data_IF_416782207237
#
_entry.id   IF_416782207237
#
_cell.length_a   1.000
_cell.length_b   1.000
_cell.length_c   1.000
_cell.angle_alpha   90.00
_cell.angle_beta   90.00
_cell.angle_gamma   90.00
#
_symmetry.space_group_name_H-M   'P 1'
#
loop_
_entity.id
_entity.type
_entity.pdbx_description
1 polymer ?
#
# COMPACT_ATOMS: atom_id res chain seq x y z
N UNK A 1 3.39 5.41 13.52
CA UNK A 1 2.86 7.02 12.82
C UNK A 1 4.15 7.08 12.36
N UNK A 2 5.49 7.18 12.39
CA UNK A 2 6.72 7.40 11.38
C UNK A 2 6.89 7.47 9.88
N UNK A 3 5.94 5.82 9.63
CA UNK A 3 6.23 6.32 8.03
C UNK A 3 4.97 6.39 7.36
N UNK A 4 4.14 7.27 8.13
CA UNK A 4 2.79 8.21 7.34
C UNK A 4 3.23 9.02 6.19
N UNK A 5 4.33 9.82 6.58
CA UNK A 5 4.47 10.71 5.81
C UNK A 5 5.09 10.25 4.41
N UNK A 6 5.31 9.41 4.08
CA UNK A 6 6.14 8.71 2.99
C UNK A 6 5.44 7.73 2.42
N UNK A 7 4.40 7.08 3.19
CA UNK A 7 3.82 5.83 2.56
C UNK A 7 2.31 5.82 2.62
N UNK A 8 1.66 6.73 2.89
CA UNK A 8 -0.19 7.07 3.19
C UNK A 8 -0.36 6.03 4.12
N UNK A 9 0.54 5.88 4.96
CA UNK A 9 0.54 4.44 5.95
C UNK A 9 -0.16 2.89 5.36
N UNK A 10 0.41 3.03 4.28
CA UNK A 10 0.50 1.44 3.56
C UNK A 10 1.96 0.99 3.78
N UNK A 11 2.52 -0.15 4.16
CA UNK A 11 3.71 -0.74 4.61
C UNK A 11 4.07 -2.23 4.42
N UNK A 12 4.43 -2.83 3.54
CA UNK A 12 4.76 -4.45 3.56
C UNK A 12 4.70 -5.12 4.95
N UNK A 13 4.14 -6.19 4.86
CA UNK A 13 4.20 -6.86 6.43
C UNK A 13 5.63 -7.50 6.99
N UNK A 14 6.33 -7.33 5.66
CA UNK A 14 8.13 -8.36 5.90
C UNK A 14 8.63 -6.80 5.85
N UNK A 15 8.52 -5.13 5.91
CA UNK A 15 8.93 -4.57 5.65
C UNK A 15 8.73 -3.97 7.35
N UNK A 16 7.78 -4.23 7.83
CA UNK A 16 7.15 -3.83 9.09
C UNK A 16 7.82 -5.16 10.07
N UNK A 17 7.71 -6.29 9.86
CA UNK A 17 9.25 -6.88 10.53
C UNK A 17 10.38 -6.65 10.39
N UNK A 18 10.85 -6.26 9.42
CA UNK A 18 12.93 -5.55 9.60
C UNK A 18 12.44 -4.45 9.94
N UNK A 19 11.34 -3.94 10.33
CA UNK A 19 11.74 -2.61 11.04
C UNK A 19 11.69 -2.47 12.83
N UNK A 20 10.36 -3.90 13.00
CA UNK A 20 10.62 -4.62 14.15
C UNK A 20 11.60 -5.43 14.20
N UNK A 21 12.81 -5.35 13.42
CA UNK A 21 13.94 -6.15 14.30
C UNK A 21 15.07 -5.18 14.45
N UNK A 22 15.23 -4.02 13.73
CA UNK A 22 16.37 -3.15 13.46
C UNK A 22 16.47 -1.95 14.67
N UNK A 23 15.67 -2.47 16.02
CA UNK A 23 15.62 -0.97 16.89
C UNK A 23 15.15 -0.50 18.21
N UNK A 24 16.37 -1.97 18.75
CA UNK A 24 16.79 -1.98 20.46
C UNK A 24 17.17 -3.24 20.67
N UNK A 25 18.27 -3.66 21.45
CA UNK A 25 18.90 -4.35 22.21
C UNK A 25 18.07 -5.27 23.25
N UNK A 26 16.62 -5.52 23.23
CA UNK A 26 15.84 -6.45 23.73
C UNK A 26 14.91 -7.02 23.18
N UNK A 27 14.79 -8.17 22.34
CA UNK A 27 13.69 -7.96 21.60
C UNK A 27 13.49 -9.60 21.34
N UNK A 28 12.30 -9.52 21.96
CA UNK A 28 11.43 -11.52 21.38
C UNK A 28 11.51 -11.69 20.62
N UNK A 29 11.74 -12.59 19.80
CA UNK A 29 11.12 -13.58 18.67
C UNK A 29 9.86 -13.37 18.30
N UNK A 30 9.82 -11.94 17.93
CA UNK A 30 8.30 -11.96 17.25
C UNK A 30 8.59 -12.51 15.97
N UNK A 31 7.33 -13.26 15.45
CA UNK A 31 6.89 -14.33 14.11
C UNK A 31 6.36 -13.15 13.07
N UNK A 32 6.43 -13.52 11.78
CA UNK A 32 4.99 -12.84 11.04
C UNK A 32 3.45 -13.14 11.63
N UNK A 33 3.30 -14.40 12.32
CA UNK A 33 1.92 -14.62 12.97
C UNK A 33 1.64 -13.61 13.83
N UNK A 34 2.97 -13.48 14.66
CA UNK A 34 2.57 -12.35 15.92
C UNK A 34 2.01 -11.21 15.85
N UNK A 35 2.88 -10.79 14.84
CA UNK A 35 2.28 -9.64 13.69
C UNK A 35 1.15 -9.81 13.19
N UNK A 36 0.86 -10.54 12.16
CA UNK A 36 -0.83 -10.90 11.75
C UNK A 36 -1.83 -10.73 12.79
N UNK A 37 -1.50 -11.48 14.39
CA UNK A 37 -2.45 -11.50 15.09
C UNK A 37 -2.64 -10.24 15.42
N UNK A 38 -1.79 -9.87 16.06
CA UNK A 38 -1.36 -8.08 16.78
C UNK A 38 -2.31 -6.97 15.97
N UNK A 39 -2.33 -7.33 14.96
CA UNK A 39 -2.86 -6.09 13.58
C UNK A 39 -4.56 -6.86 13.48
N UNK A 40 -4.85 -8.15 13.70
CA UNK A 40 -6.02 -8.48 13.48
C UNK A 40 -6.65 -7.84 15.27
N UNK A 41 -6.24 -7.78 16.06
CA UNK A 41 -6.51 -7.53 17.29
C UNK A 41 -6.94 -5.70 17.41
N UNK A 42 -5.99 -5.02 16.69
CA UNK A 42 -5.99 -3.63 16.44
C UNK A 42 -7.11 -3.57 15.97
N UNK A 43 -7.15 -4.27 14.91
CA UNK A 43 -8.56 -3.92 14.11
C UNK A 43 -10.06 -4.25 14.96
N UNK A 44 -10.03 -5.14 15.62
CA UNK A 44 -11.32 -5.03 16.36
C UNK A 44 -11.34 -3.74 17.51
N UNK A 45 -10.02 -2.93 17.87
CA UNK A 45 -10.22 -1.78 18.04
C UNK A 45 -10.99 -0.55 17.42
N UNK A 46 -10.92 -0.80 16.14
CA UNK A 46 -11.36 0.43 14.89
C UNK A 46 -10.60 -0.34 14.02
N UNK A 47 -11.08 0.71 13.01
CA UNK A 47 -10.95 0.84 11.08
C UNK A 47 -9.48 1.07 10.59
N UNK A 48 -9.01 1.11 11.83
CA UNK A 48 -7.41 2.05 11.36
C UNK A 48 -6.46 1.28 11.09
N UNK A 49 -6.29 0.26 11.23
CA UNK A 49 -5.42 -1.19 10.98
C UNK A 49 -6.07 -2.47 10.25
N UNK A 50 -5.68 -3.05 9.35
CA UNK A 50 -6.34 -4.27 8.52
C UNK A 50 -4.86 -4.84 7.23
N UNK A 51 -4.93 -5.95 7.34
CA UNK A 51 -3.77 -6.24 6.43
C UNK A 51 -4.80 -6.86 5.44
N UNK A 52 -4.29 -6.25 3.82
CA UNK A 52 -4.36 -5.82 3.07
C UNK A 52 -3.54 -7.07 1.86
N UNK A 53 -3.99 -8.52 1.33
CA UNK A 53 -3.59 -9.29 0.70
C UNK A 53 -3.24 -8.96 -0.95
N UNK A 54 -2.19 -8.16 -1.37
CA UNK A 54 -1.96 -7.78 -3.01
C UNK A 54 -0.91 -8.70 -3.40
N UNK A 55 -1.55 -9.45 -4.30
CA UNK A 55 -1.02 -10.81 -4.84
C UNK A 55 -0.45 -11.73 -3.56
N UNK A 56 0.89 -11.81 -3.85
CA UNK A 56 2.01 -12.64 -3.14
C UNK A 56 2.09 -11.78 -1.54
N UNK A 57 2.36 -10.69 -1.91
CA UNK A 57 2.52 -9.59 -0.70
C UNK A 57 1.57 -9.55 0.34
N UNK A 58 1.33 -8.67 1.58
CA UNK A 58 0.96 -8.64 2.63
C UNK A 58 1.07 -7.45 2.75
N UNK A 59 0.11 -6.19 2.78
CA UNK A 59 0.11 -4.67 2.67
C UNK A 59 -0.91 -4.39 4.46
N UNK A 60 0.29 -3.56 4.98
CA UNK A 60 -0.35 -3.60 6.35
C UNK A 60 -0.69 -1.81 6.27
N UNK A 61 -2.02 -1.70 6.24
CA UNK A 61 -2.71 -0.84 6.25
C UNK A 61 -2.64 0.23 7.88
N UNK A 62 -2.35 1.23 8.35
CA UNK A 62 -1.95 1.76 9.86
C UNK A 62 -3.00 2.92 10.03
N UNK A 63 -3.57 3.80 8.98
CA UNK A 63 -4.72 4.83 9.28
C UNK A 63 -5.86 4.24 8.85
N UNK A 64 -6.82 4.58 9.53
CA UNK A 64 -8.55 5.18 9.32
C UNK A 64 -8.59 5.50 7.79
N UNK A 65 -8.92 4.77 6.12
CA UNK A 65 -9.50 5.11 5.53
C UNK A 65 -9.96 4.41 4.55
N UNK A 66 -11.20 4.38 4.34
CA UNK A 66 -11.71 3.70 3.56
C UNK A 66 -10.90 3.26 2.08
N UNK A 67 -10.06 2.26 2.22
CA UNK A 67 -9.65 1.25 0.82
C UNK A 67 -10.78 0.36 0.38
N UNK A 68 -11.54 0.91 -0.33
CA UNK A 68 -12.49 0.47 -1.41
C UNK A 68 -12.03 -1.25 -2.02
N UNK A 69 -13.14 -1.45 -2.75
CA UNK A 69 -12.30 -2.24 -3.13
C UNK A 69 -11.51 -1.90 -4.72
N UNK A 70 -12.43 -0.61 -5.17
CA UNK A 70 -11.18 -0.28 -6.22
C UNK A 70 -9.67 0.24 -6.04
N UNK A 71 -9.41 0.65 -5.17
CA UNK A 71 -8.14 0.64 -4.24
C UNK A 71 -7.67 -0.62 -4.28
N UNK A 72 -7.72 -1.19 -3.89
CA UNK A 72 -7.06 -2.44 -3.71
C UNK A 72 -7.42 -3.27 -5.11
N UNK A 73 -7.99 -3.39 -5.96
CA UNK A 73 -7.50 -3.88 -7.50
C UNK A 73 -6.24 -2.92 -7.97
N UNK A 74 -6.42 -1.49 -7.91
CA UNK A 74 -5.32 -0.78 -8.53
C UNK A 74 -4.18 -0.98 -7.83
N UNK A 75 -3.96 -1.44 -6.28
CA UNK A 75 -2.64 -2.07 -6.15
C UNK A 75 -2.54 -3.59 -6.37
N UNK A 76 -3.60 -3.97 -6.58
CA UNK A 76 -2.96 -5.52 -6.81
C UNK A 76 -2.40 -5.34 -8.09
N UNK A 77 -3.07 -4.50 -9.37
CA UNK A 77 -2.10 -4.44 -10.75
C UNK A 77 -0.89 -3.61 -10.39
N UNK A 78 -0.60 -3.07 -9.54
CA UNK A 78 0.74 -2.23 -9.39
C UNK A 78 1.90 -3.16 -8.60
N UNK A 79 1.18 -4.47 -8.36
CA UNK A 79 2.22 -5.53 -7.55
C UNK A 79 3.57 -5.83 -7.85
N UNK A 80 3.77 -5.73 -9.24
CA UNK A 80 4.85 -6.29 -9.77
C UNK A 80 5.62 -5.11 -10.03
N UNK A 81 4.96 -4.08 -10.78
CA UNK A 81 6.25 -3.04 -11.60
C UNK A 81 5.99 -1.87 -10.06
N UNK A 82 5.03 -1.60 -9.19
CA UNK A 82 5.48 -0.79 -8.18
C UNK A 82 4.94 0.32 -8.62
N UNK A 83 4.44 0.59 -10.09
CA UNK A 83 4.12 1.81 -10.37
C UNK A 83 3.11 1.35 -11.17
N UNK A 84 1.63 2.24 -11.90
CA UNK A 84 0.64 2.17 -12.24
C UNK A 84 0.59 3.16 -13.54
N UNK A 85 0.47 3.03 -14.99
CA UNK A 85 -0.42 4.12 -15.58
C UNK A 85 -1.98 3.99 -15.89
N UNK A 86 -2.33 5.08 -16.09
CA UNK A 86 -3.72 5.26 -16.30
C UNK A 86 -4.38 4.21 -17.87
N UNK A 87 -3.11 3.98 -18.83
CA UNK A 87 -3.36 3.38 -19.66
C UNK A 87 -3.51 2.11 -19.03
N UNK A 88 -2.78 1.51 -18.53
CA UNK A 88 -2.84 0.29 -17.93
C UNK A 88 -3.72 -0.10 -17.01
N UNK A 89 -4.58 0.77 -16.48
CA UNK A 89 -5.48 0.33 -15.46
C UNK A 89 -6.83 0.27 -16.49
N UNK A 90 -7.19 0.83 -17.53
CA UNK A 90 -8.31 1.09 -18.64
C UNK A 90 -7.87 -0.23 -19.37
N UNK A 91 -6.71 -0.26 -19.70
CA UNK A 91 -6.61 -2.04 -20.86
C UNK A 91 -6.68 -3.19 -19.51
N UNK A 92 -6.25 -3.12 -18.72
CA UNK A 92 -6.29 -4.64 -18.12
C UNK A 92 -7.59 -4.61 -16.88
N UNK A 93 -7.94 -3.41 -16.76
CA UNK A 93 -9.78 -3.62 -15.99
C UNK A 93 -10.88 -3.32 -16.71
N UNK A 94 -10.72 -3.00 -18.07
CA UNK A 94 -11.92 -2.13 -18.56
C UNK A 94 -12.13 -0.76 -18.39
N UNK A 95 -11.88 -0.92 -17.31
CA UNK A 95 -12.15 0.84 -16.28
C UNK A 95 -12.41 2.13 -17.55
N UNK A 96 -13.50 2.53 -17.00
CA UNK A 96 -13.70 4.19 -17.66
C UNK A 96 -12.60 4.98 -17.41
N UNK A 97 -12.13 5.85 -18.01
CA UNK A 97 -10.89 6.64 -17.81
C UNK A 97 -11.19 7.62 -16.49
N UNK A 98 -12.39 7.76 -16.47
CA UNK A 98 -13.01 8.71 -15.33
C UNK A 98 -12.85 8.21 -14.11
N UNK A 99 -13.14 6.67 -13.67
CA UNK A 99 -13.22 6.12 -12.76
C UNK A 99 -11.81 6.17 -12.29
N UNK A 100 -11.10 5.34 -13.45
CA UNK A 100 -9.43 5.34 -12.91
C UNK A 100 -8.95 6.61 -12.01
N UNK A 101 -8.97 7.80 -12.72
CA UNK A 101 -8.86 9.37 -12.68
C UNK A 101 -9.37 9.66 -11.00
N UNK A 102 -10.91 9.05 -10.94
CA UNK A 102 -11.48 9.17 -9.83
C UNK A 102 -10.43 8.58 -8.82
N UNK A 103 -10.00 7.46 -8.66
CA UNK A 103 -9.81 6.36 -7.53
C UNK A 103 -7.91 6.82 -7.69
N UNK A 104 -7.48 7.20 -8.56
CA UNK A 104 -5.79 7.53 -8.71
C UNK A 104 -5.61 8.82 -8.15
N UNK A 105 -6.66 9.95 -7.98
CA UNK A 105 -7.18 11.30 -7.29
C UNK A 105 -6.93 11.33 -5.69
N UNK A 106 -7.93 10.18 -5.53
CA UNK A 106 -8.22 9.90 -4.01
C UNK A 106 -6.97 9.39 -3.25
N UNK A 107 -5.95 8.32 -4.32
CA UNK A 107 -5.11 7.83 -3.79
C UNK A 107 -3.83 8.74 -3.44
N UNK A 108 -3.42 9.83 -4.37
CA UNK A 108 -2.59 10.77 -4.11
C UNK A 108 -3.30 11.64 -3.16
N UNK A 109 -4.64 12.47 -3.21
CA UNK A 109 -4.86 13.09 -1.63
C UNK A 109 -4.80 12.56 -0.93
N UNK A 110 -4.90 11.16 -0.12
CA UNK A 110 -4.11 10.23 0.70
C UNK A 110 -3.01 9.98 0.93
N UNK A 111 -1.70 10.66 -0.18
CA UNK A 111 -0.98 10.36 0.40
C UNK A 111 -0.03 8.61 0.19
N UNK A 112 -1.09 7.82 -0.87
CA UNK A 112 -0.56 6.47 -1.03
C UNK A 112 0.63 6.14 -2.15
N UNK A 113 0.16 7.50 -3.38
CA UNK A 113 0.81 7.36 -4.50
C UNK A 113 1.54 8.54 -4.57
N UNK A 114 2.44 8.72 -5.44
CA UNK A 114 3.52 9.63 -5.99
C UNK A 114 3.12 9.72 -7.78
N UNK A 115 3.01 11.29 -8.02
CA UNK A 115 2.67 11.28 -9.23
C UNK A 115 4.60 11.57 -9.95
N UNK A 116 4.96 11.16 -10.85
CA UNK A 116 5.77 10.93 -11.72
C UNK A 116 5.45 11.19 -13.57
N UNK A 117 5.86 12.34 -13.45
CA UNK A 117 5.64 12.97 -14.75
C UNK A 117 6.93 12.94 -15.99
N UNK A 118 7.97 12.42 -15.39
CA UNK A 118 9.61 12.38 -16.20
C UNK A 118 9.22 11.35 -17.29
N UNK A 119 8.32 10.40 -17.10
CA UNK A 119 7.52 9.54 -18.56
C UNK A 119 7.48 10.34 -19.73
N UNK A 120 8.29 10.51 -20.82
CA UNK A 120 7.90 11.08 -22.24
C UNK A 120 6.38 10.37 -22.83
N UNK A 121 5.63 9.41 -22.51
CA UNK A 121 4.64 8.74 -22.84
C UNK A 121 3.45 9.14 -22.31
N UNK A 122 3.51 8.65 -20.53
CA UNK A 122 2.45 9.16 -20.09
C UNK A 122 2.86 9.16 -18.35
N UNK A 123 1.91 9.82 -17.35
CA UNK A 123 1.99 10.48 -16.30
C UNK A 123 2.35 8.64 -15.74
N UNK A 124 3.07 8.45 -14.79
CA UNK A 124 3.18 7.38 -14.06
C UNK A 124 2.75 7.27 -12.36
N UNK A 125 2.13 6.61 -11.86
CA UNK A 125 1.40 6.33 -10.10
C UNK A 125 2.52 5.59 -9.63
N UNK A 126 3.03 6.00 -8.68
CA UNK A 126 4.00 5.11 -8.30
C UNK A 126 3.61 4.61 -6.50
N UNK A 127 3.29 3.86 -6.04
CA UNK A 127 3.44 2.90 -4.81
C UNK A 127 4.44 3.05 -3.86
N UNK A 128 5.15 4.09 -3.22
CA UNK A 128 6.05 3.39 -1.84
C UNK A 128 5.95 2.65 -1.73
N UNK A 129 4.58 2.30 -0.63
CA UNK A 129 4.24 0.71 0.50
C UNK A 129 4.49 -0.62 -0.71
N UNK A 130 4.62 -0.37 -2.52
CA UNK A 130 5.17 -1.80 -2.64
C UNK A 130 6.49 -1.84 -3.15
N UNK A 131 7.64 -0.47 -2.74
CA UNK A 131 8.92 -0.71 -3.14
C UNK A 131 9.65 -1.95 -2.01
N UNK A 132 10.14 -2.60 -3.07
CA UNK A 132 11.31 -3.04 -2.46
C UNK A 132 12.71 -2.69 -1.86
N UNK A 133 12.32 -2.15 -0.45
CA UNK A 133 13.74 -1.63 -0.01
C UNK A 133 14.78 -2.75 -0.18
N UNK A 134 15.75 -2.96 -0.99
CA UNK A 134 16.91 -3.70 -1.34
C UNK A 134 17.86 -4.35 -0.36
#
# INVERSE_FOLDING_TARGET
MATRTRNGGLLALDELHRLLKGGGKSRQDVTEDDLARAIKKLHTLGSGFQIIPVGEKRIVQSVPGELNMDHTTVLQLAQATSYISLSAITSQLGWEVKRAEHVLGHMVQEGMIWIDEQDPKERLYWFPGLFKDT
#
